data_IF_713284652017
#
_entry.id   IF_713284652017
#
_cell.length_a   1.000
_cell.length_b   1.000
_cell.length_c   1.000
_cell.angle_alpha   90.00
_cell.angle_beta   90.00
_cell.angle_gamma   90.00
#
_symmetry.space_group_name_H-M   'P 1'
#
loop_
_entity.id
_entity.type
_entity.pdbx_description
1 polymer ?
#
# COMPACT_ATOMS: atom_id res chain seq x y z
N UNK A 1 -28.25 -16.61 32.61
CA UNK A 1 -28.37 -18.00 32.29
C UNK A 1 -27.70 -17.45 30.82
N UNK A 2 -26.34 -17.80 30.04
CA UNK A 2 -25.43 -17.01 29.44
C UNK A 2 -25.63 -18.18 28.39
N UNK A 3 -25.62 -17.74 27.22
CA UNK A 3 -26.13 -18.53 25.73
C UNK A 3 -24.72 -18.65 24.99
N UNK A 4 -23.69 -17.88 25.43
CA UNK A 4 -22.08 -17.91 24.85
C UNK A 4 -20.85 -18.11 25.27
N UNK A 5 -20.00 -18.80 25.19
CA UNK A 5 -18.66 -18.71 25.43
C UNK A 5 -18.17 -16.93 25.36
N UNK A 6 -17.55 -16.30 26.49
CA UNK A 6 -16.76 -15.06 26.36
C UNK A 6 -15.61 -14.92 24.95
N UNK A 7 -15.64 -13.75 24.21
CA UNK A 7 -14.75 -13.51 23.73
C UNK A 7 -14.69 -13.99 22.19
N UNK A 8 -15.54 -14.79 21.37
CA UNK A 8 -15.92 -15.22 20.05
C UNK A 8 -17.43 -14.68 19.83
N UNK A 9 -18.54 -14.93 20.37
CA UNK A 9 -19.75 -14.53 20.45
C UNK A 9 -20.44 -14.24 20.96
N UNK A 10 -21.37 -12.86 20.99
CA UNK A 10 -22.06 -12.50 21.58
C UNK A 10 -23.58 -12.95 21.26
N UNK A 11 -24.31 -13.52 22.27
CA UNK A 11 -26.02 -13.40 21.92
C UNK A 11 -26.69 -13.01 23.14
N UNK A 12 -27.64 -12.19 22.81
CA UNK A 12 -29.00 -11.37 23.66
C UNK A 12 -30.16 -12.13 23.37
N UNK A 13 -30.74 -12.63 23.97
CA UNK A 13 -32.15 -12.93 24.18
C UNK A 13 -33.03 -11.55 24.10
N UNK A 14 -33.86 -11.39 22.94
CA UNK A 14 -35.02 -9.96 23.43
C UNK A 14 -36.09 -11.14 23.47
N UNK A 15 -36.52 -10.58 24.81
CA UNK A 15 -38.39 -11.55 24.71
C UNK A 15 -39.43 -10.22 24.60
N UNK A 16 -40.33 -10.88 24.18
CA UNK A 16 -41.53 -10.10 24.22
C UNK A 16 -42.74 -11.03 24.13
N UNK A 17 -43.32 -10.41 25.50
CA UNK A 17 -44.44 -11.80 26.05
C UNK A 17 -43.79 -12.96 26.07
N UNK A 18 -44.46 -13.67 25.45
CA UNK A 18 -44.25 -15.41 24.78
C UNK A 18 -43.36 -15.47 23.58
N UNK A 19 -42.90 -14.47 23.21
CA UNK A 19 -41.80 -14.72 21.91
C UNK A 19 -40.63 -14.24 22.28
N UNK A 20 -39.68 -15.05 21.59
CA UNK A 20 -38.33 -14.94 21.49
C UNK A 20 -36.93 -14.33 20.67
N UNK A 21 -36.69 -13.52 20.64
CA UNK A 21 -35.50 -13.44 19.01
C UNK A 21 -34.31 -13.49 19.96
N UNK A 22 -33.53 -14.27 19.31
CA UNK A 22 -31.85 -14.64 19.53
C UNK A 22 -31.40 -13.44 18.70
N UNK A 23 -30.57 -12.67 19.26
CA UNK A 23 -29.18 -12.00 18.43
C UNK A 23 -28.08 -11.97 18.27
N UNK A 24 -27.54 -13.01 17.93
CA UNK A 24 -26.34 -13.20 17.70
C UNK A 24 -25.08 -12.33 17.05
N UNK A 25 -24.07 -11.78 17.38
CA UNK A 25 -22.56 -11.44 16.98
C UNK A 25 -21.85 -12.04 17.04
N UNK A 26 -21.43 -12.28 15.65
CA UNK A 26 -20.03 -13.53 15.60
C UNK A 26 -19.16 -12.03 15.05
N UNK A 27 -17.95 -12.25 15.81
CA UNK A 27 -16.46 -11.20 15.55
C UNK A 27 -15.53 -12.06 14.81
N UNK A 28 -16.11 -11.92 13.47
CA UNK A 28 -14.64 -12.21 12.34
C UNK A 28 -13.93 -11.44 12.30
N UNK A 29 -12.54 -11.64 12.97
CA UNK A 29 -11.24 -10.76 12.52
C UNK A 29 -11.55 -9.24 13.63
N UNK A 30 -9.64 -8.90 13.50
CA UNK A 30 -9.37 -7.63 14.22
C UNK A 30 -9.24 -7.14 12.66
N UNK A 31 -9.79 -5.70 13.18
CA UNK A 31 -10.06 -4.63 11.70
C UNK A 31 -8.42 -4.59 11.40
N UNK A 32 -8.09 -3.94 10.21
CA UNK A 32 -7.00 -4.28 9.47
C UNK A 32 -5.69 -2.91 10.35
N UNK A 33 -4.74 -3.25 10.65
CA UNK A 33 -4.18 -1.60 11.39
C UNK A 33 -4.06 -0.91 10.97
N UNK A 34 -4.18 0.11 11.38
CA UNK A 34 -3.90 1.81 10.19
C UNK A 34 -2.74 2.02 9.60
N UNK A 35 -2.76 2.78 8.26
CA UNK A 35 -1.90 2.66 7.48
C UNK A 35 -0.92 3.61 7.67
N UNK A 36 0.43 3.22 8.09
CA UNK A 36 1.68 4.05 8.80
C UNK A 36 1.67 5.54 7.99
N UNK A 37 1.76 6.38 9.21
CA UNK A 37 2.11 8.15 8.38
C UNK A 37 3.19 7.85 7.22
N UNK A 38 2.62 8.76 6.43
CA UNK A 38 3.80 8.96 4.89
C UNK A 38 5.19 9.33 5.80
N UNK A 39 5.90 8.22 5.05
CA UNK A 39 7.17 8.79 5.37
C UNK A 39 7.81 9.43 4.34
N UNK A 40 8.32 11.03 5.00
CA UNK A 40 9.14 12.28 4.38
C UNK A 40 10.66 11.85 3.80
N UNK A 41 10.29 11.46 2.37
CA UNK A 41 11.45 10.80 1.70
C UNK A 41 12.26 12.56 1.38
N UNK A 42 13.17 12.57 2.32
CA UNK A 42 14.50 13.72 2.02
C UNK A 42 15.04 13.43 1.04
N UNK A 43 14.77 14.07 -0.10
CA UNK A 43 14.93 14.38 -1.78
C UNK A 43 16.56 14.91 -1.36
N UNK A 44 17.00 13.46 -1.36
CA UNK A 44 18.64 13.80 -1.92
C UNK A 44 18.90 13.96 -2.74
N UNK A 45 19.93 15.21 -3.00
CA UNK A 45 20.00 16.23 -3.37
C UNK A 45 20.79 15.63 -4.95
N UNK A 46 20.05 16.72 -5.78
CA UNK A 46 20.25 16.34 -7.35
C UNK A 46 21.74 15.57 -7.59
N UNK A 47 22.67 14.93 -8.25
CA UNK A 47 23.30 14.28 -8.68
C UNK A 47 24.41 15.79 -10.00
N UNK A 48 24.96 16.24 -9.23
CA UNK A 48 25.97 17.08 -10.50
C UNK A 48 25.92 16.20 -11.71
N UNK A 49 25.53 16.44 -12.75
CA UNK A 49 26.14 15.73 -13.76
C UNK A 49 27.14 16.51 -14.54
N UNK A 50 28.44 15.65 -14.50
CA UNK A 50 29.52 15.75 -15.06
C UNK A 50 29.10 16.20 -16.32
N UNK A 51 30.21 17.34 -17.41
CA UNK A 51 29.95 17.61 -18.61
C UNK A 51 30.08 16.19 -19.83
N UNK A 52 29.06 15.82 -20.55
CA UNK A 52 29.83 14.50 -21.63
C UNK A 52 30.88 15.03 -21.78
N UNK A 53 31.51 14.47 -22.46
CA UNK A 53 32.67 14.28 -23.47
C UNK A 53 31.85 14.82 -24.84
N UNK A 54 32.83 15.65 -25.70
CA UNK A 54 32.36 16.07 -26.73
C UNK A 54 32.49 14.93 -27.79
N UNK A 55 31.44 14.08 -28.57
CA UNK A 55 31.71 13.52 -29.38
C UNK A 55 33.18 14.21 -30.96
N UNK A 56 34.43 13.27 -30.71
CA UNK A 56 35.45 13.23 -31.56
C UNK A 56 34.28 13.41 -33.03
N UNK A 57 35.19 14.21 -33.91
CA UNK A 57 34.15 14.76 -35.34
C UNK A 57 34.98 12.67 -35.73
N UNK A 58 34.20 12.27 -37.21
CA UNK A 58 35.17 11.03 -37.21
C UNK A 58 35.92 11.29 -38.31
N UNK A 59 36.97 10.87 -38.79
CA UNK A 59 37.80 10.82 -39.62
C UNK A 59 37.45 11.44 -40.94
N UNK A 60 38.09 12.69 -41.82
CA UNK A 60 37.85 12.98 -42.51
C UNK A 60 38.18 12.12 -43.91
N UNK A 61 37.54 11.20 -44.53
CA UNK A 61 37.79 10.29 -45.73
C UNK A 61 39.16 10.81 -46.76
N UNK A 62 39.87 11.14 -47.23
CA UNK A 62 40.35 11.74 -48.41
C UNK A 62 40.50 11.48 -49.42
N UNK A 63 39.36 10.44 -50.07
CA UNK A 63 39.05 9.49 -50.93
C UNK A 63 37.86 9.96 -51.70
N UNK A 64 37.02 10.77 -50.49
CA UNK A 64 35.37 11.40 -50.88
C UNK A 64 35.63 12.57 -51.53
N UNK A 65 36.85 12.43 -52.38
CA UNK A 65 36.45 13.88 -53.58
C UNK A 65 37.45 13.58 -54.68
N UNK A 66 36.60 12.93 -55.25
CA UNK A 66 36.61 13.22 -57.12
C UNK A 66 35.50 12.47 -57.63
N UNK A 67 34.64 12.94 -58.77
CA UNK A 67 33.91 12.53 -59.88
C UNK A 67 32.62 12.15 -59.19
#
# INVERSE_FOLDING_TARGET
>A
MDLTEDGKTRAVKQQNGSNYTVVFTINADVPPPPPPPPAVVKRVETPTIAPRPVPVAPARNPFKSSR
#
